data_IF_991990750222
#
_entry.id   IF_991990750222
#
_cell.length_a   1.000
_cell.length_b   1.000
_cell.length_c   1.000
_cell.angle_alpha   90.00
_cell.angle_beta   90.00
_cell.angle_gamma   90.00
#
_symmetry.space_group_name_H-M   'P 1'
#
loop_
_entity.id
_entity.type
_entity.pdbx_description
1 polymer ?
#
# COMPACT_ATOMS: atom_id res chain seq x y z
N UNK A 1 8.29 4.72 -57.66
CA UNK A 1 6.77 5.25 -56.95
C UNK A 1 7.84 4.90 -55.33
N UNK A 2 7.34 6.58 -55.17
CA UNK A 2 8.31 7.11 -53.63
C UNK A 2 7.56 6.96 -52.39
N UNK A 3 7.93 6.09 -51.61
CA UNK A 3 7.64 5.88 -50.02
C UNK A 3 7.89 7.18 -49.34
N UNK A 4 6.51 7.65 -48.90
CA UNK A 4 6.72 8.77 -47.68
C UNK A 4 6.85 8.59 -46.62
N UNK A 5 7.85 8.63 -45.86
CA UNK A 5 8.13 8.23 -44.54
C UNK A 5 7.09 9.61 -43.76
N UNK A 6 6.50 9.07 -42.80
CA UNK A 6 5.53 10.32 -41.74
C UNK A 6 6.42 10.00 -40.64
N UNK A 7 6.89 10.66 -40.11
CA UNK A 7 7.36 10.46 -38.30
C UNK A 7 5.97 10.95 -37.77
N UNK A 8 5.52 10.25 -36.14
CA UNK A 8 4.68 10.55 -35.60
C UNK A 8 5.44 11.37 -34.33
N UNK A 9 5.39 12.53 -34.42
CA UNK A 9 5.72 13.14 -33.40
C UNK A 9 4.68 13.17 -32.18
N UNK A 10 5.03 12.46 -31.62
CA UNK A 10 4.60 12.48 -29.85
C UNK A 10 4.87 13.43 -29.10
N UNK A 11 3.79 14.80 -29.04
CA UNK A 11 4.59 15.70 -27.94
C UNK A 11 4.10 15.14 -26.32
N UNK A 12 4.76 14.78 -25.88
CA UNK A 12 4.73 14.38 -24.48
C UNK A 12 5.25 15.79 -23.89
N UNK A 13 3.95 16.30 -23.08
CA UNK A 13 4.05 17.91 -22.24
C UNK A 13 4.28 17.51 -21.21
N UNK A 14 5.14 17.95 -20.49
CA UNK A 14 5.61 17.71 -19.11
C UNK A 14 4.94 18.88 -18.65
N UNK A 15 4.20 18.19 -17.10
CA UNK A 15 3.42 18.79 -16.11
C UNK A 15 4.34 18.46 -15.09
N UNK A 16 5.51 19.74 -15.58
CA UNK A 16 5.81 19.63 -14.06
C UNK A 16 5.62 20.99 -13.28
N UNK A 17 5.56 20.65 -11.55
CA UNK A 17 5.61 21.63 -10.66
C UNK A 17 4.57 22.05 -10.23
N UNK A 18 3.44 21.86 -9.75
CA UNK A 18 2.27 21.60 -8.59
C UNK A 18 2.86 21.10 -7.36
N UNK A 19 3.18 21.79 -6.38
CA UNK A 19 3.92 20.92 -5.04
C UNK A 19 1.49 21.05 -4.58
N UNK A 20 1.71 19.53 -4.48
CA UNK A 20 0.27 19.66 -4.01
C UNK A 20 0.14 19.29 -2.55
N UNK A 21 -0.51 19.93 -1.89
CA UNK A 21 -0.80 20.48 -0.48
C UNK A 21 -1.67 19.40 -0.28
N UNK A 22 -0.81 18.36 0.69
CA UNK A 22 -1.90 17.18 1.12
C UNK A 22 -2.59 17.43 2.51
N UNK A 23 -1.99 18.38 3.28
CA UNK A 23 -2.42 18.28 4.69
C UNK A 23 -2.91 19.80 5.08
N UNK A 24 -2.27 20.67 4.24
CA UNK A 24 -2.23 22.25 4.25
C UNK A 24 -3.69 22.79 4.78
N UNK A 25 -4.13 23.25 5.82
CA UNK A 25 -5.20 23.44 6.66
C UNK A 25 -4.71 25.41 7.02
N UNK A 26 -3.86 25.78 5.84
CA UNK A 26 -4.07 27.31 5.68
C UNK A 26 -4.82 28.02 5.53
N UNK A 27 -6.14 28.07 6.66
CA UNK A 27 -7.48 29.08 7.17
C UNK A 27 -7.64 29.30 5.84
N UNK A 28 -9.14 28.88 5.03
CA UNK A 28 -10.13 30.02 4.47
C UNK A 28 -10.77 30.02 6.05
N UNK A 29 -10.12 31.18 6.64
CA UNK A 29 -11.14 31.64 7.80
C UNK A 29 -12.41 31.99 7.11
N UNK A 30 -13.60 31.53 7.51
CA UNK A 30 -14.49 31.27 6.92
C UNK A 30 -15.22 30.04 5.98
N UNK A 31 -14.60 28.83 5.39
CA UNK A 31 -15.12 27.73 4.64
C UNK A 31 -15.55 26.36 5.60
N UNK A 32 -16.15 25.87 6.47
CA UNK A 32 -16.54 24.76 7.21
C UNK A 32 -16.06 23.62 6.36
N UNK A 33 -15.24 22.94 7.31
CA UNK A 33 -14.69 21.74 7.09
C UNK A 33 -16.05 20.87 7.82
N UNK A 34 -16.95 21.03 7.40
CA UNK A 34 -18.26 20.17 7.81
C UNK A 34 -18.27 19.55 6.74
N UNK A 35 -17.57 18.23 7.52
CA UNK A 35 -17.61 16.81 7.28
C UNK A 35 -19.13 16.66 7.33
N UNK A 36 -19.99 16.91 6.11
CA UNK A 36 -21.46 16.44 6.11
C UNK A 36 -21.54 14.80 6.30
N UNK A 37 -20.73 14.26 6.48
CA UNK A 37 -20.68 12.63 6.99
C UNK A 37 -21.06 13.14 8.78
N UNK A 38 -22.08 12.22 8.54
CA UNK A 38 -23.00 11.96 10.30
C UNK A 38 -21.35 12.40 11.55
N UNK A 39 -21.94 12.81 12.82
CA UNK A 39 -21.50 13.23 14.16
C UNK A 39 -20.11 11.77 14.26
N UNK A 40 -18.82 12.30 14.22
CA UNK A 40 -18.18 10.61 14.54
C UNK A 40 -18.31 10.03 15.68
N UNK A 41 -18.57 8.55 15.68
CA UNK A 41 -19.34 8.23 16.88
C UNK A 41 -18.29 6.61 16.92
N UNK A 42 -17.04 7.04 17.67
CA UNK A 42 -16.29 5.56 17.87
C UNK A 42 -16.66 4.42 18.51
N UNK A 43 -17.51 4.77 19.53
CA UNK A 43 -18.62 3.27 19.90
C UNK A 43 -19.50 2.37 18.69
N UNK A 44 -19.79 3.22 17.74
CA UNK A 44 -20.73 3.17 16.97
C UNK A 44 -20.44 2.08 16.08
N UNK A 45 -21.18 0.71 15.37
CA UNK A 45 -19.97 -0.47 14.57
C UNK A 45 -19.62 -0.13 13.24
N UNK A 46 -20.06 1.56 13.08
CA UNK A 46 -19.66 2.37 11.63
C UNK A 46 -18.72 3.65 12.05
N UNK A 47 -18.16 3.75 13.37
CA UNK A 47 -17.69 5.00 13.56
C UNK A 47 -18.22 6.50 13.13
N UNK A 48 -19.45 5.87 12.82
CA UNK A 48 -20.29 7.40 12.27
C UNK A 48 -20.54 8.01 10.83
N UNK A 49 -19.26 7.01 10.04
CA UNK A 49 -19.80 7.20 8.85
C UNK A 49 -21.08 6.69 8.22
N UNK A 50 -21.74 6.86 6.71
CA UNK A 50 -22.67 6.53 6.36
C UNK A 50 -22.77 5.73 4.75
N UNK A 51 -23.48 4.97 4.21
CA UNK A 51 -23.58 4.04 2.97
C UNK A 51 -23.82 4.99 2.24
N UNK A 52 -23.73 6.15 1.96
CA UNK A 52 -23.77 7.19 0.72
C UNK A 52 -22.73 7.23 -0.19
N UNK A 53 -22.76 7.47 -1.54
CA UNK A 53 -22.02 7.79 -2.11
C UNK A 53 -21.44 9.29 -2.17
N UNK A 54 -20.14 9.80 -2.43
CA UNK A 54 -19.84 10.85 -2.07
C UNK A 54 -19.07 11.55 -3.29
N UNK A 55 -18.70 12.48 -3.27
CA UNK A 55 -17.61 13.28 -4.67
C UNK A 55 -16.27 11.91 -4.63
N UNK A 56 -16.17 12.46 -6.10
CA UNK A 56 -15.10 11.12 -5.92
C UNK A 56 -13.60 11.94 -5.34
N UNK A 57 -12.80 11.09 -5.12
CA UNK A 57 -11.59 11.23 -4.27
C UNK A 57 -12.04 12.06 -2.92
N UNK A 58 -13.06 12.39 -2.42
CA UNK A 58 -13.90 13.02 -1.63
C UNK A 58 -14.34 14.28 -1.29
N UNK A 59 -14.41 15.14 -2.96
CA UNK A 59 -13.97 16.33 -3.26
C UNK A 59 -12.12 16.48 -3.11
N UNK A 60 -11.46 16.03 -2.67
CA UNK A 60 -10.14 16.49 -2.48
C UNK A 60 -9.10 15.87 -3.90
N UNK A 61 -9.13 15.52 -4.97
CA UNK A 61 -8.64 15.51 -6.06
C UNK A 61 -6.94 15.36 -6.01
N UNK A 62 -6.51 16.41 -5.99
CA UNK A 62 -4.97 17.20 -5.08
C UNK A 62 -4.33 16.13 -4.25
N UNK A 63 -5.09 15.66 -3.57
CA UNK A 63 -4.82 14.93 -2.07
C UNK A 63 -4.49 13.63 -2.73
N UNK A 64 -4.50 12.88 -3.50
CA UNK A 64 -4.86 11.76 -4.27
C UNK A 64 -4.44 11.49 -5.45
N UNK A 65 -3.68 12.27 -5.91
CA UNK A 65 -3.48 12.94 -7.43
C UNK A 65 -1.64 12.05 -7.28
N UNK A 66 -0.89 12.37 -6.42
CA UNK A 66 0.09 11.42 -6.25
C UNK A 66 -0.06 10.43 -5.81
N UNK A 67 -0.75 9.31 -5.07
CA UNK A 67 -0.89 8.05 -4.58
C UNK A 67 -1.27 7.09 -6.12
N UNK A 68 -2.07 7.80 -7.00
CA UNK A 68 -2.78 6.77 -7.79
C UNK A 68 -1.86 7.19 -9.34
N UNK A 69 -0.78 7.89 -9.40
CA UNK A 69 0.07 7.41 -10.85
C UNK A 69 1.20 6.62 -11.03
N UNK A 70 0.70 5.36 -10.41
CA UNK A 70 1.90 4.51 -11.29
C UNK A 70 1.29 3.72 -12.22
N UNK A 71 2.68 4.24 -13.15
CA UNK A 71 2.02 3.45 -14.55
C UNK A 71 2.24 1.82 -14.40
N UNK A 72 1.60 1.10 -15.52
CA UNK A 72 2.04 -0.19 -15.61
C UNK A 72 3.01 -0.82 -16.29
N UNK A 73 4.02 -1.76 -15.48
CA UNK A 73 4.89 -1.88 -16.24
C UNK A 73 4.76 -3.24 -17.35
N UNK A 74 5.02 -3.34 -18.39
CA UNK A 74 4.76 -4.26 -19.21
C UNK A 74 5.87 -5.10 -19.59
N UNK A 75 6.04 -5.99 -18.87
CA UNK A 75 7.13 -7.46 -18.69
C UNK A 75 7.16 -8.17 -19.63
N UNK A 76 8.39 -7.96 -20.00
CA UNK A 76 8.44 -9.59 -21.09
C UNK A 76 8.12 -10.70 -20.57
N UNK A 77 8.40 -10.86 -19.28
CA UNK A 77 8.21 -12.35 -18.89
C UNK A 77 7.00 -13.20 -18.76
N UNK A 78 5.64 -11.87 -18.35
CA UNK A 78 4.76 -11.91 -18.37
C UNK A 78 4.12 -12.91 -18.96
N UNK A 79 4.10 -12.91 -20.71
CA UNK A 79 3.97 -13.31 -21.91
C UNK A 79 4.84 -14.51 -22.15
N UNK A 80 5.44 -14.70 -21.11
CA UNK A 80 6.17 -16.17 -21.48
C UNK A 80 5.16 -17.30 -21.32
N UNK A 81 5.05 -18.31 -22.11
CA UNK A 81 3.48 -19.58 -22.23
C UNK A 81 4.04 -20.36 -21.28
N UNK A 82 5.51 -20.79 -20.44
CA UNK A 82 5.79 -21.40 -19.04
C UNK A 82 5.46 -21.16 -18.02
N UNK A 83 5.51 -19.16 -17.83
CA UNK A 83 5.22 -18.30 -17.13
C UNK A 83 3.02 -18.62 -16.79
N UNK A 84 2.87 -18.33 -17.99
CA UNK A 84 1.41 -18.25 -18.23
C UNK A 84 0.88 -19.28 -17.78
N UNK A 85 1.56 -20.15 -17.96
CA UNK A 85 0.96 -22.10 -17.06
C UNK A 85 1.22 -22.09 -15.63
N UNK A 86 2.08 -21.54 -15.29
CA UNK A 86 2.43 -21.85 -14.15
C UNK A 86 1.43 -20.86 -13.13
N UNK A 87 1.13 -19.50 -13.35
CA UNK A 87 -0.17 -18.75 -13.15
C UNK A 87 -1.34 -19.26 -13.18
N UNK A 88 -1.87 -19.73 -14.24
CA UNK A 88 -3.22 -21.04 -14.43
C UNK A 88 -3.10 -22.18 -13.93
N UNK A 89 -2.14 -22.57 -13.23
CA UNK A 89 -1.81 -23.88 -12.33
C UNK A 89 -2.52 -23.62 -10.82
N UNK A 90 -3.66 -24.24 -10.63
CA UNK A 90 -3.88 -24.19 -9.21
C UNK A 90 -2.97 -24.56 -8.36
N UNK A 91 -1.87 -25.57 -8.45
CA UNK A 91 -1.05 -25.79 -7.73
C UNK A 91 0.35 -24.88 -7.72
N UNK A 92 0.05 -24.11 -8.35
CA UNK A 92 1.42 -22.80 -8.36
C UNK A 92 1.28 -22.40 -6.67
N UNK A 93 2.24 -21.69 -6.30
CA UNK A 93 2.02 -20.58 -5.27
C UNK A 93 2.71 -19.13 -5.67
N UNK A 94 2.19 -18.18 -5.57
CA UNK A 94 2.00 -16.74 -6.39
C UNK A 94 1.66 -16.32 -5.50
N UNK A 95 2.87 -15.55 -4.79
CA UNK A 95 2.89 -14.43 -4.16
C UNK A 95 2.79 -13.03 -4.87
N UNK A 96 2.26 -11.81 -4.12
CA UNK A 96 2.88 -10.71 -4.66
C UNK A 96 3.59 -10.22 -3.32
N UNK A 97 4.63 -9.43 -3.98
CA UNK A 97 5.07 -8.50 -3.35
C UNK A 97 5.35 -7.25 -3.68
N UNK A 98 4.93 -6.22 -2.50
CA UNK A 98 5.15 -4.83 -2.35
C UNK A 98 6.53 -4.55 -2.24
N UNK A 99 7.44 -3.89 -2.17
CA UNK A 99 8.59 -3.01 -2.03
C UNK A 99 8.74 -1.53 -1.72
N UNK A 100 8.37 -0.33 -1.15
CA UNK A 100 8.57 0.60 -0.84
C UNK A 100 9.77 1.72 -0.02
N UNK A 101 10.20 2.11 -0.65
CA UNK A 101 11.64 2.75 -0.11
C UNK A 101 11.38 3.99 -0.01
N UNK A 102 12.54 4.90 0.49
CA UNK A 102 13.02 6.63 0.09
C UNK A 102 11.86 6.92 1.97
N UNK A 103 12.00 8.30 1.73
CA UNK A 103 11.53 9.11 3.40
C UNK A 103 9.94 8.60 3.13
N UNK A 104 9.79 7.54 3.56
CA UNK A 104 8.15 7.11 4.02
C UNK A 104 7.26 7.93 4.72
N UNK A 105 8.09 8.46 5.90
CA UNK A 105 7.48 9.85 7.01
C UNK A 105 6.89 10.92 6.08
N UNK A 106 7.70 11.01 5.42
CA UNK A 106 7.13 12.52 4.31
C UNK A 106 6.52 12.30 2.74
N UNK A 107 6.48 10.82 2.63
CA UNK A 107 5.73 10.56 1.08
C UNK A 107 4.56 11.19 1.13
N UNK A 108 3.88 11.51 2.16
CA UNK A 108 2.46 12.22 1.89
C UNK A 108 2.45 13.56 2.50
N UNK A 109 3.89 14.29 2.79
CA UNK A 109 4.00 15.61 2.88
C UNK A 109 4.16 16.48 2.19
N UNK A 110 3.68 17.67 1.96
CA UNK A 110 4.06 18.82 0.86
C UNK A 110 5.79 18.76 0.69
N UNK A 111 5.99 18.55 -0.76
CA UNK A 111 7.23 18.17 -1.11
C UNK A 111 7.48 19.27 -1.44
N UNK A 112 7.67 20.68 -0.31
CA UNK A 112 8.63 22.33 -0.48
C UNK A 112 9.60 22.09 0.39
N UNK A 113 9.90 20.33 0.71
CA UNK A 113 11.21 19.91 1.42
C UNK A 113 12.10 19.98 0.54
N UNK A 114 13.23 21.28 0.63
CA UNK A 114 13.97 21.29 -0.03
C UNK A 114 15.52 21.22 0.11
N UNK A 115 15.53 20.38 1.98
CA UNK A 115 16.64 19.62 1.98
C UNK A 115 16.65 18.39 2.18
N UNK A 116 16.57 17.55 1.24
CA UNK A 116 16.23 16.35 1.15
C UNK A 116 17.85 15.61 1.04
N UNK A 117 17.47 14.52 2.02
CA UNK A 117 18.92 13.45 1.95
C UNK A 117 18.38 12.44 0.79
N UNK A 118 19.11 12.77 -0.60
CA UNK A 118 19.13 11.36 -1.60
C UNK A 118 19.72 9.99 -1.20
N UNK A 119 18.72 8.92 -1.11
CA UNK A 119 19.84 7.80 -0.75
C UNK A 119 20.10 7.03 -2.13
N UNK A 120 21.02 6.38 -2.45
CA UNK A 120 21.28 5.72 -3.62
C UNK A 120 20.38 4.05 -3.05
N UNK A 121 19.08 3.65 -3.81
CA UNK A 121 18.79 2.63 -3.66
C UNK A 121 18.37 1.55 -4.48
N UNK A 122 19.81 1.57 -5.50
CA UNK A 122 19.94 0.73 -6.06
C UNK A 122 19.93 -0.85 -5.51
N UNK A 123 19.66 -1.71 -6.53
CA UNK A 123 19.40 -2.93 -6.16
C UNK A 123 19.20 -3.95 -6.74
N UNK A 124 18.33 -5.24 -6.48
CA UNK A 124 17.58 -6.24 -6.68
C UNK A 124 17.17 -7.48 -6.07
N UNK A 125 16.10 -7.88 -6.64
CA UNK A 125 15.23 -9.24 -6.61
C UNK A 125 16.04 -10.51 -6.97
N UNK A 126 16.08 -11.41 -6.65
CA UNK A 126 16.31 -13.13 -7.14
C UNK A 126 15.66 -14.03 -6.28
N UNK A 127 14.86 -14.49 -7.49
CA UNK A 127 13.85 -15.30 -6.47
C UNK A 127 14.71 -17.05 -6.81
N UNK A 128 14.80 -17.43 -6.42
CA UNK A 128 15.75 -18.81 -6.76
C UNK A 128 14.61 -19.89 -6.89
N UNK A 129 14.58 -20.98 -7.66
CA UNK A 129 13.54 -21.74 -7.87
C UNK A 129 12.17 -21.39 -8.54
N UNK A 130 11.99 -19.72 -8.86
CA UNK A 130 10.61 -19.33 -9.26
C UNK A 130 10.94 -18.47 -10.52
N UNK A 131 10.01 -17.45 -10.65
CA UNK A 131 9.38 -16.87 -11.57
C UNK A 131 8.86 -15.20 -11.18
N UNK A 132 9.71 -14.27 -11.80
CA UNK A 132 9.65 -12.65 -11.41
C UNK A 132 9.10 -11.54 -12.15
N UNK A 133 7.61 -11.23 -12.09
CA UNK A 133 7.31 -10.80 -12.96
C UNK A 133 6.70 -9.23 -12.30
N UNK A 134 7.30 -8.22 -12.70
CA UNK A 134 6.93 -6.70 -12.25
C UNK A 134 5.96 -6.50 -13.13
N UNK A 135 4.73 -5.87 -11.93
CA UNK A 135 3.49 -5.20 -12.78
C UNK A 135 3.76 -4.22 -12.40
N UNK A 136 4.76 -3.25 -11.91
CA UNK A 136 4.86 -1.74 -11.41
C UNK A 136 5.77 -1.44 -11.25
N UNK A 137 6.39 -0.45 -11.73
CA UNK A 137 7.06 1.00 -11.05
C UNK A 137 6.57 1.90 -10.27
N UNK A 138 6.80 2.14 -8.52
CA UNK A 138 6.55 2.94 -8.30
C UNK A 138 7.37 4.24 -7.73
N UNK A 139 6.45 5.44 -8.20
CA UNK A 139 7.36 6.64 -8.12
C UNK A 139 8.71 6.96 -8.88
N UNK A 140 9.04 5.68 -9.24
CA UNK A 140 10.76 5.65 -10.24
C UNK A 140 10.97 7.23 -10.85
N UNK A 141 11.99 7.76 -10.45
CA UNK A 141 12.81 9.24 -10.96
C UNK A 141 12.86 8.93 -12.58
N UNK A 142 13.12 10.19 -13.44
CA UNK A 142 13.23 10.01 -15.02
C UNK A 142 14.70 9.43 -15.40
N UNK A 143 15.69 9.36 -14.07
CA UNK A 143 16.81 8.32 -14.55
C UNK A 143 16.61 6.92 -13.38
N UNK A 144 15.79 6.57 -12.88
CA UNK A 144 15.66 5.73 -12.25
C UNK A 144 15.17 4.57 -13.44
N UNK A 145 15.89 2.96 -13.45
CA UNK A 145 15.26 2.47 -14.68
C UNK A 145 15.62 0.81 -13.62
N UNK A 146 14.65 -0.34 -14.16
CA UNK A 146 15.10 -1.52 -13.91
C UNK A 146 15.65 -2.59 -15.08
N UNK A 147 16.18 -3.39 -15.15
CA UNK A 147 17.12 -4.53 -15.78
C UNK A 147 16.94 -5.68 -15.41
N UNK A 148 15.97 -6.20 -16.49
CA UNK A 148 15.71 -7.68 -16.10
C UNK A 148 17.00 -8.18 -17.01
N UNK A 149 17.24 -9.39 -15.59
CA UNK A 149 18.43 -10.06 -16.05
C UNK A 149 18.07 -11.43 -16.88
N UNK A 150 16.89 -11.96 -15.87
CA UNK A 150 16.77 -13.08 -16.24
C UNK A 150 15.01 -13.15 -15.63
N UNK A 151 14.53 -14.55 -15.58
CA UNK A 151 13.26 -14.67 -15.44
C UNK A 151 13.41 -15.07 -13.84
N UNK A 152 14.11 -15.09 -13.06
CA UNK A 152 14.33 -15.11 -11.92
C UNK A 152 15.33 -13.88 -11.05
N UNK A 153 15.81 -12.78 -12.05
CA UNK A 153 16.50 -12.07 -11.33
C UNK A 153 16.04 -10.55 -12.16
N UNK A 154 15.73 -9.57 -11.56
CA UNK A 154 15.73 -8.33 -11.74
C UNK A 154 16.67 -7.45 -10.46
N UNK A 155 17.52 -6.08 -11.47
CA UNK A 155 18.26 -5.16 -10.92
C UNK A 155 17.45 -3.87 -10.97
N UNK A 156 18.14 -2.53 -10.36
CA UNK A 156 17.58 -1.57 -10.80
C UNK A 156 18.40 -0.45 -10.40
N UNK A 157 18.43 0.97 -10.62
CA UNK A 157 18.69 1.80 -9.98
C UNK A 157 17.51 2.65 -9.75
N UNK A 158 17.65 3.26 -8.41
CA UNK A 158 16.89 4.10 -7.60
C UNK A 158 17.52 5.44 -6.64
N UNK A 159 17.74 6.35 -6.78
CA UNK A 159 18.02 7.88 -6.20
C UNK A 159 16.67 8.57 -5.63
N UNK A 160 15.98 8.31 -4.73
CA UNK A 160 15.15 8.65 -4.09
C UNK A 160 14.67 9.54 -3.50
N UNK A 161 14.51 11.11 -3.93
CA UNK A 161 14.44 12.33 -2.52
C UNK A 161 13.20 13.46 -3.10
N UNK A 162 12.22 13.74 -2.52
CA UNK A 162 11.98 13.78 -1.05
C UNK A 162 10.92 12.77 -0.80
N UNK A 163 10.57 11.75 -1.98
CA UNK A 163 9.16 11.05 -2.13
C UNK A 163 9.88 9.38 -1.77
N UNK A 164 9.19 8.59 -2.08
CA UNK A 164 9.11 7.19 -2.01
C UNK A 164 9.38 6.88 -3.55
N UNK A 165 10.13 5.76 -3.46
CA UNK A 165 9.92 4.47 -4.72
C UNK A 165 9.55 3.51 -4.42
N UNK A 166 9.17 2.57 -5.29
CA UNK A 166 9.45 1.37 -5.22
C UNK A 166 8.87 0.31 -6.37
N UNK A 167 8.96 -0.87 -6.08
CA UNK A 167 8.36 -1.75 -7.06
C UNK A 167 7.33 -3.34 -6.82
N UNK A 168 6.38 -3.38 -7.48
CA UNK A 168 5.38 -4.14 -7.08
C UNK A 168 5.77 -5.84 -8.45
N UNK A 169 5.96 -6.78 -7.55
CA UNK A 169 6.31 -7.96 -8.45
C UNK A 169 5.40 -9.09 -7.85
N UNK A 170 5.23 -9.88 -9.16
CA UNK A 170 4.58 -11.25 -8.81
C UNK A 170 5.49 -12.01 -8.27
N UNK A 171 5.84 -12.85 -7.76
CA UNK A 171 6.58 -14.50 -7.26
C UNK A 171 6.34 -15.28 -7.62
N UNK A 172 6.69 -16.28 -8.49
CA UNK A 172 6.21 -17.60 -8.78
C UNK A 172 6.61 -18.51 -8.42
N UNK A 173 5.97 -19.53 -7.80
CA UNK A 173 6.59 -20.86 -7.55
C UNK A 173 5.80 -21.77 -8.40
N UNK A 174 6.71 -22.30 -9.19
CA UNK A 174 6.15 -23.73 -10.13
C UNK A 174 5.62 -24.62 -9.19
N UNK A 175 4.26 -24.99 -9.60
CA UNK A 175 4.18 -26.40 -9.15
C UNK A 175 5.19 -27.73 -8.94
N UNK A 176 5.04 -28.47 -8.01
CA UNK A 176 5.53 -29.59 -7.43
C UNK A 176 5.88 -30.72 -8.79
N UNK A 177 4.68 -30.68 -10.04
CA UNK A 177 4.40 -31.65 -10.47
C UNK A 177 5.06 -32.29 -11.81
N UNK A 178 5.19 -33.30 -11.27
CA UNK A 178 6.13 -34.18 -11.73
C UNK A 178 6.86 -33.71 -12.76
N UNK A 179 8.68 -33.87 -12.43
CA UNK A 179 9.71 -33.80 -12.76
C UNK A 179 9.74 -35.83 -13.20
N UNK A 180 9.76 -35.99 -14.14
CA UNK A 180 9.63 -37.11 -14.61
C UNK A 180 10.61 -38.63 -13.80
N UNK A 181 10.00 -39.55 -13.36
CA UNK A 181 10.44 -39.83 -11.75
C UNK A 181 12.21 -40.60 -12.23
N UNK A 182 12.33 -40.28 -13.53
CA UNK A 182 13.92 -41.06 -13.87
C UNK A 182 15.00 -39.52 -13.38
N UNK A 183 14.55 -38.51 -13.71
CA UNK A 183 15.39 -37.44 -12.34
C UNK A 183 15.76 -37.67 -11.05
N UNK A 184 16.02 -37.83 -10.37
CA UNK A 184 16.49 -37.59 -9.24
C UNK A 184 17.09 -35.71 -8.71
N UNK A 185 16.24 -35.02 -9.16
CA UNK A 185 17.07 -33.48 -9.02
C UNK A 185 16.04 -33.49 -7.46
N UNK A 186 16.95 -33.10 -6.52
CA UNK A 186 16.21 -32.56 -5.71
C UNK A 186 15.73 -30.92 -5.69
N UNK A 187 14.50 -30.55 -5.32
CA UNK A 187 13.89 -29.49 -6.36
C UNK A 187 14.98 -28.69 -5.49
N UNK A 188 15.23 -27.57 -5.85
CA UNK A 188 15.45 -26.08 -5.12
C UNK A 188 14.79 -25.65 -4.16
N UNK A 189 14.87 -25.39 -2.96
CA UNK A 189 14.10 -24.86 -1.95
C UNK A 189 13.97 -23.14 -2.67
N UNK A 190 12.53 -22.86 -2.64
CA UNK A 190 12.69 -21.45 -3.27
C UNK A 190 12.86 -20.55 -2.41
N UNK A 191 14.03 -19.51 -2.71
CA UNK A 191 14.08 -18.07 -1.79
C UNK A 191 14.39 -16.93 -2.45
N UNK A 192 13.82 -16.16 -2.03
CA UNK A 192 13.92 -14.85 -2.22
C UNK A 192 14.91 -13.84 -1.74
N UNK A 193 16.29 -13.23 -2.14
CA UNK A 193 16.70 -12.65 -1.83
C UNK A 193 16.34 -10.97 -2.69
N UNK A 194 16.50 -10.12 -1.41
CA UNK A 194 16.40 -8.84 -2.10
C UNK A 194 17.14 -7.97 -1.47
N UNK A 195 17.65 -7.25 -2.07
CA UNK A 195 18.36 -6.14 -2.06
C UNK A 195 18.35 -4.44 -2.38
N UNK A 196 18.52 -3.19 -1.73
CA UNK A 196 17.69 -1.84 -1.57
C UNK A 196 18.77 -1.42 -0.74
N UNK A 197 19.96 -0.46 -1.35
CA UNK A 197 20.29 -0.04 -0.86
C UNK A 197 21.04 -0.68 -0.31
N UNK A 198 21.55 -0.06 1.70
CA UNK A 198 21.72 -0.84 2.63
C UNK A 198 21.12 -2.36 2.83
N UNK A 199 20.09 -1.76 2.39
CA UNK A 199 18.94 -2.85 3.07
C UNK A 199 19.08 -4.55 2.43
N UNK A 200 19.43 -5.63 2.62
CA UNK A 200 19.64 -7.06 2.20
C UNK A 200 19.27 -7.77 3.10
N UNK A 201 18.35 -9.18 2.49
CA UNK A 201 17.34 -10.03 2.86
C UNK A 201 16.95 -11.10 1.83
N UNK A 202 17.28 -12.31 3.11
CA UNK A 202 16.58 -13.75 2.48
C UNK A 202 15.24 -13.84 3.14
N UNK A 203 14.54 -14.53 2.31
CA UNK A 203 12.98 -14.30 2.51
C UNK A 203 12.69 -16.07 2.15
N UNK A 204 11.84 -16.89 2.87
CA UNK A 204 11.19 -18.17 2.72
C UNK A 204 9.79 -17.93 2.36
N UNK A 205 9.33 -19.01 1.90
CA UNK A 205 8.05 -18.80 1.28
C UNK A 205 7.12 -18.75 2.71
N UNK A 206 7.46 -19.47 3.94
CA UNK A 206 6.55 -18.55 5.01
C UNK A 206 6.90 -17.77 4.91
N UNK A 207 8.00 -17.27 5.24
CA UNK A 207 8.04 -15.68 5.42
C UNK A 207 7.50 -14.78 4.77
N UNK A 208 7.25 -15.03 3.29
CA UNK A 208 6.35 -14.58 2.21
C UNK A 208 4.98 -14.11 1.52
N UNK A 209 4.57 -15.63 2.56
CA UNK A 209 2.95 -15.83 3.13
C UNK A 209 2.32 -14.81 3.78
N UNK A 210 2.95 -14.23 4.35
CA UNK A 210 2.23 -13.26 5.56
C UNK A 210 3.29 -12.42 5.83
N UNK A 211 3.82 -11.64 5.15
CA UNK A 211 5.45 -10.50 5.55
C UNK A 211 5.00 -9.05 5.39
N UNK A 212 4.77 -8.36 6.54
CA UNK A 212 4.83 -7.23 7.19
C UNK A 212 6.05 -6.77 7.41
N UNK A 213 7.45 -5.98 6.85
CA UNK A 213 8.44 -5.79 6.99
C UNK A 213 8.40 -4.46 6.97
N UNK A 214 9.14 -3.32 8.03
CA UNK A 214 9.65 -2.16 8.39
C UNK A 214 11.22 -1.76 8.38
N UNK A 215 12.04 -1.56 7.68
CA UNK A 215 13.27 -1.03 8.54
C UNK A 215 13.49 0.53 8.07
N UNK A 216 13.63 1.18 8.68
CA UNK A 216 13.93 2.15 9.21
C UNK A 216 15.61 2.45 8.71
N UNK A 217 15.89 3.41 7.70
CA UNK A 217 17.31 3.27 7.40
C UNK A 217 18.54 4.49 7.94
N UNK A 218 17.77 5.24 8.15
CA UNK A 218 18.29 6.44 8.33
C UNK A 218 17.71 7.48 9.14
N UNK A 219 18.47 8.39 10.00
CA UNK A 219 17.61 9.82 10.34
C UNK A 219 17.01 10.56 9.60
N UNK A 220 16.61 10.88 8.54
CA UNK A 220 16.37 11.83 7.88
C UNK A 220 15.03 11.12 6.85
N UNK A 221 14.64 9.87 7.80
CA UNK A 221 13.16 9.07 7.88
C UNK A 221 13.39 8.28 6.62
N UNK A 222 14.43 8.27 5.97
CA UNK A 222 14.74 6.84 5.21
C UNK A 222 14.01 5.62 5.29
N UNK A 223 13.49 4.40 5.08
CA UNK A 223 12.82 3.66 5.54
C UNK A 223 12.43 2.78 4.10
N UNK A 224 12.53 1.32 4.63
CA UNK A 224 12.41 -0.06 2.91
C UNK A 224 10.61 -0.18 3.91
N UNK A 225 9.65 -0.37 3.81
CA UNK A 225 8.07 -1.12 3.82
C UNK A 225 8.36 -2.78 2.96
N UNK A 226 8.39 -3.51 3.19
CA UNK A 226 7.74 -4.52 2.21
C UNK A 226 6.70 -5.48 2.65
N UNK A 227 5.46 -5.68 2.05
CA UNK A 227 4.47 -6.24 2.32
C UNK A 227 4.42 -7.46 0.74
N UNK A 228 4.37 -8.76 1.95
CA UNK A 228 3.56 -9.94 0.64
C UNK A 228 2.71 -10.98 1.31
N UNK A 229 1.88 -11.14 0.12
CA UNK A 229 1.35 -12.26 0.93
C UNK A 229 0.76 -13.33 -0.42
N UNK A 230 0.28 -14.53 0.28
CA UNK A 230 0.35 -15.28 -0.87
C UNK A 230 -1.25 -15.14 -1.26
N UNK A 231 -1.22 -14.99 -3.04
CA UNK A 231 -2.60 -15.22 -3.27
C UNK A 231 -3.00 -16.41 -3.59
N UNK A 232 -4.60 -16.55 -3.02
CA UNK A 232 -5.34 -18.31 -2.57
C UNK A 232 -6.21 -18.03 -4.13
N UNK A 233 -5.94 -19.40 -5.18
CA UNK A 233 -6.37 -19.47 -5.97
C UNK A 233 -7.95 -18.68 -6.28
N UNK A 234 -8.17 -18.06 -7.13
CA UNK A 234 -9.54 -17.20 -6.83
C UNK A 234 -9.91 -16.17 -5.79
N UNK A 235 -9.39 -16.10 -4.84
CA UNK A 235 -9.58 -14.89 -4.13
C UNK A 235 -9.02 -13.59 -4.27
N UNK A 236 -10.05 -12.59 -4.30
CA UNK A 236 -9.22 -11.43 -4.88
C UNK A 236 -8.52 -10.50 -3.07
N UNK A 237 -7.53 -10.09 -3.60
CA UNK A 237 -6.60 -9.23 -2.69
C UNK A 237 -5.82 -8.30 -3.44
N UNK A 238 -5.41 -7.41 -2.30
CA UNK A 238 -4.84 -6.10 -2.51
C UNK A 238 -4.24 -5.95 -1.50
N UNK A 239 -3.90 -4.50 -1.90
CA UNK A 239 -3.02 -3.38 -1.60
C UNK A 239 -3.97 -2.21 -0.75
N UNK A 240 -3.46 -1.98 0.37
CA UNK A 240 -3.75 -0.30 0.85
C UNK A 240 -2.62 0.81 1.32
N UNK A 241 -2.66 2.00 1.03
CA UNK A 241 -1.68 2.80 1.69
C UNK A 241 -1.90 3.88 1.33
N UNK A 242 -1.75 5.34 2.21
CA UNK A 242 -1.58 6.30 2.32
C UNK A 242 -1.26 6.87 3.37
N UNK A 243 -1.63 8.24 4.08
CA UNK A 243 -0.60 8.72 4.75
C UNK A 243 -1.72 8.88 6.07
N UNK A 244 -1.06 9.37 6.81
CA UNK A 244 -1.94 9.92 8.36
C UNK A 244 -1.29 10.51 9.20
N UNK A 245 -2.24 11.59 9.62
CA UNK A 245 -1.84 12.74 10.67
C UNK A 245 -2.70 12.65 11.70
N UNK A 246 -1.49 12.63 12.89
CA UNK A 246 -1.99 12.89 13.94
C UNK A 246 -2.38 14.07 14.39
N UNK A 247 -3.77 14.14 14.94
CA UNK A 247 -4.38 15.70 15.06
C UNK A 247 -4.02 15.88 16.83
N UNK A 248 -4.83 17.38 17.04
CA UNK A 248 -5.05 17.08 18.65
C UNK A 248 -5.62 16.78 18.71
N UNK A 249 -5.52 15.85 20.30
CA UNK A 249 -6.93 14.81 20.96
C UNK A 249 -7.55 16.27 20.87
N UNK A 250 -9.01 15.25 20.00
CA UNK A 250 -10.57 15.63 20.27
C UNK A 250 -11.41 14.81 20.92
N UNK A 251 -11.64 15.19 22.04
CA UNK A 251 -12.50 14.79 22.84
C UNK A 251 -14.06 14.31 22.74
N UNK A 252 -14.66 13.61 21.95
CA UNK A 252 -16.22 13.03 21.74
C UNK A 252 -16.93 13.14 22.72
N UNK A 253 -17.84 14.00 23.19
CA UNK A 253 -18.76 14.05 24.26
C UNK A 253 -20.19 13.36 23.27
N UNK A 254 -21.23 12.86 24.40
CA UNK A 254 -22.76 13.13 23.59
C UNK A 254 -23.53 14.43 24.53
N UNK A 255 -23.74 15.21 23.89
CA UNK A 255 -24.56 16.07 24.24
C UNK A 255 -25.93 16.06 24.56
N UNK A 256 -26.29 14.84 24.87
CA UNK A 256 -27.59 14.67 25.38
C UNK A 256 -27.02 14.45 27.04
N UNK A 257 -26.51 13.27 26.95
CA UNK A 257 -25.41 13.02 28.68
C UNK A 257 -23.77 13.72 29.45
N UNK A 258 -23.34 14.11 28.08
CA UNK A 258 -22.20 14.88 28.68
C UNK A 258 -21.12 13.66 29.15
N UNK A 259 -21.61 12.20 28.33
CA UNK A 259 -20.20 11.43 28.79
C UNK A 259 -19.42 11.62 27.40
N UNK A 260 -18.07 10.78 27.74
CA UNK A 260 -17.25 10.61 26.83
C UNK A 260 -17.31 9.52 25.76
N UNK A 261 -17.48 9.45 24.55
CA UNK A 261 -17.67 8.83 24.02
C UNK A 261 -16.23 8.22 23.14
N UNK A 262 -15.54 9.06 23.40
CA UNK A 262 -13.94 8.73 22.79
C UNK A 262 -12.92 9.96 22.30
N UNK A 263 -11.81 9.60 21.90
CA UNK A 263 -10.95 10.89 21.34
C UNK A 263 -10.29 10.05 20.10
N UNK A 264 -10.54 11.61 19.69
CA UNK A 264 -9.58 11.31 18.29
C UNK A 264 -8.28 11.74 17.84
N UNK A 265 -7.35 10.79 17.63
CA UNK A 265 -6.11 10.90 17.72
C UNK A 265 -5.47 11.25 16.30
N UNK A 266 -5.80 10.79 15.16
CA UNK A 266 -5.46 10.56 13.75
C UNK A 266 -6.36 10.75 13.05
N UNK A 267 -6.21 11.65 11.64
CA UNK A 267 -7.18 11.39 10.85
C UNK A 267 -6.07 10.35 9.61
N UNK A 268 -6.83 9.84 8.26
CA UNK A 268 -5.86 8.92 7.18
C UNK A 268 -6.48 9.49 6.20
N UNK A 269 -6.21 9.15 5.14
CA UNK A 269 -6.42 8.64 3.95
C UNK A 269 -5.32 7.82 2.97
N UNK A 270 -6.05 7.14 1.89
CA UNK A 270 -5.01 6.35 1.00
C UNK A 270 -6.11 6.09 -0.11
N UNK A 271 -5.12 4.70 -0.71
CA UNK A 271 -5.73 4.69 -2.13
C UNK A 271 -5.56 3.08 -1.89
N UNK A 272 -6.75 2.61 -2.47
CA UNK A 272 -7.86 1.59 -2.63
C UNK A 272 -7.15 0.86 -4.06
N UNK A 273 -6.09 -0.41 -3.44
CA UNK A 273 -5.13 -0.66 -4.97
C UNK A 273 -5.78 -2.55 -5.23
N UNK A 274 -6.57 -2.66 -5.98
CA UNK A 274 -7.31 -3.68 -6.90
C UNK A 274 -6.31 -4.90 -6.58
N UNK A 275 -6.41 -5.84 -6.78
CA UNK A 275 -5.83 -7.11 -7.23
C UNK A 275 -5.26 -7.43 -8.77
N UNK A 276 -4.98 -5.93 -9.03
CA UNK A 276 -3.81 -6.11 -10.10
C UNK A 276 -3.27 -4.88 -10.00
N UNK A 277 -2.76 -4.45 -8.79
CA UNK A 277 -2.15 -2.87 -8.03
C UNK A 277 -2.76 -1.64 -8.62
N UNK A 278 -3.66 -1.76 -9.53
CA UNK A 278 -4.38 -0.69 -9.77
C UNK A 278 -4.94 -0.01 -9.08
N UNK A 279 -4.89 1.34 -8.57
CA UNK A 279 -6.11 1.83 -8.21
C UNK A 279 -6.96 1.96 -8.07
N UNK A 280 -8.15 1.58 -7.39
CA UNK A 280 -9.49 1.11 -7.30
C UNK A 280 -10.58 1.84 -6.53
N UNK A 281 -9.91 2.44 -5.96
CA UNK A 281 -10.71 4.05 -5.52
C UNK A 281 -9.86 4.22 -4.16
N UNK A 282 -11.04 5.49 -2.80
CA UNK A 282 -9.97 6.23 -2.01
C UNK A 282 -10.50 5.48 -0.92
N UNK A 283 -9.60 5.99 0.23
CA UNK A 283 -9.94 5.66 1.89
C UNK A 283 -10.43 7.14 2.92
N UNK A 284 -10.86 7.27 3.55
CA UNK A 284 -10.65 8.62 4.59
C UNK A 284 -11.14 7.94 5.65
N UNK A 285 -10.55 8.44 6.79
CA UNK A 285 -10.78 7.76 8.14
C UNK A 285 -10.16 8.33 9.38
N UNK A 286 -10.61 7.70 10.49
CA UNK A 286 -10.20 8.40 11.71
C UNK A 286 -9.41 7.21 12.33
N UNK A 287 -8.38 7.41 13.75
CA UNK A 287 -8.04 6.38 14.19
C UNK A 287 -8.22 7.08 15.81
N UNK A 288 -8.49 6.34 16.84
CA UNK A 288 -8.16 7.54 18.22
C UNK A 288 -8.81 6.39 19.21
N UNK A 289 -9.52 6.47 20.35
CA UNK A 289 -9.79 5.58 21.63
C UNK A 289 -11.48 5.79 21.89
N UNK A 290 -12.29 4.36 21.79
CA UNK A 290 -13.38 4.65 22.34
C UNK A 290 -13.68 5.04 23.30
N UNK A 291 -14.83 4.76 23.97
CA UNK A 291 -15.85 5.35 25.72
C UNK A 291 -14.72 4.48 26.74
N UNK A 292 -14.31 3.03 25.99
CA UNK A 292 -13.53 2.16 26.96
C UNK A 292 -12.05 2.34 26.80
N UNK A 293 -11.51 2.89 26.22
CA UNK A 293 -10.08 3.45 25.93
C UNK A 293 -9.40 2.38 24.84
N UNK A 294 -10.46 1.32 24.26
CA UNK A 294 -9.79 0.64 23.16
C UNK A 294 -9.22 1.52 21.74
N UNK A 295 -7.93 1.50 21.68
CA UNK A 295 -7.41 1.68 20.01
C UNK A 295 -8.51 1.27 19.28
N UNK A 296 -9.30 2.04 18.69
CA UNK A 296 -10.09 2.09 16.89
C UNK A 296 -9.70 2.69 16.16
N UNK A 297 -9.60 2.18 14.47
CA UNK A 297 -10.14 2.64 13.59
C UNK A 297 -11.28 2.86 12.57
N UNK A 298 -11.55 3.79 11.91
CA UNK A 298 -12.65 3.49 11.26
C UNK A 298 -12.55 4.43 9.92
N UNK A 299 -13.04 3.85 8.66
CA UNK A 299 -13.29 4.76 7.55
C UNK A 299 -13.69 4.17 6.79
N UNK A 300 -14.00 5.11 5.40
CA UNK A 300 -14.78 4.63 4.20
C UNK A 300 -13.84 4.47 3.27
N UNK A 301 -14.53 3.91 2.49
CA UNK A 301 -13.65 3.34 1.15
C UNK A 301 -14.67 3.93 -0.36
N UNK A 302 -14.55 4.63 -1.08
CA UNK A 302 -15.17 4.62 -2.10
C UNK A 302 -14.12 4.65 -3.51
N UNK A 303 -15.00 3.93 -4.67
CA UNK A 303 -14.05 3.80 -6.09
C UNK A 303 -13.81 4.92 -6.60
N UNK A 304 -13.28 4.88 -7.51
CA UNK A 304 -12.46 6.21 -8.53
C UNK A 304 -13.98 7.21 -8.61
N UNK A 305 -15.24 6.81 -8.48
CA UNK A 305 -15.99 7.14 -9.37
C UNK A 305 -16.79 8.60 -7.89
N UNK A 306 -16.42 7.89 -6.55
CA UNK A 306 -16.99 8.28 -5.50
C UNK A 306 -17.84 7.61 -4.72
N UNK A 307 -18.46 6.51 -5.96
CA UNK A 307 -19.57 5.56 -4.96
C UNK A 307 -19.08 4.34 -3.66
N UNK A 308 -20.05 4.82 -2.81
CA UNK A 308 -19.75 3.66 -1.99
C UNK A 308 -19.02 2.21 -2.06
N UNK A 309 -18.21 1.87 -1.54
CA UNK A 309 -17.69 0.51 -1.43
C UNK A 309 -17.89 -0.66 0.13
N UNK A 310 -17.75 0.51 1.05
CA UNK A 310 -17.63 0.13 2.67
C UNK A 310 -17.42 0.99 3.74
N UNK A 311 -17.33 0.21 4.94
CA UNK A 311 -16.88 0.92 6.16
C UNK A 311 -15.55 0.02 5.96
N UNK A 312 -14.93 0.85 6.64
CA UNK A 312 -13.30 0.21 7.10
C UNK A 312 -13.65 0.30 8.95
N UNK A 313 -13.57 -0.86 9.40
CA UNK A 313 -13.63 -1.10 11.03
C UNK A 313 -12.48 -1.62 11.44
N UNK A 314 -11.74 -1.19 12.54
CA UNK A 314 -10.30 -1.82 13.07
C UNK A 314 -9.83 -1.52 14.64
N UNK A 315 -8.85 -2.07 14.71
CA UNK A 315 -8.14 -1.97 15.88
C UNK A 315 -7.00 -1.49 15.40
N UNK A 316 -5.79 -0.34 15.96
CA UNK A 316 -4.25 -0.19 15.59
C UNK A 316 -3.59 -0.40 17.04
N UNK A 317 -2.59 -0.68 17.49
CA UNK A 317 -1.61 -0.30 18.39
C UNK A 317 -0.21 0.37 17.48
N UNK A 318 0.83 0.65 18.83
CA UNK A 318 2.20 0.34 18.92
C UNK A 318 2.76 -0.99 18.73
N UNK A 319 3.84 -0.87 17.46
CA UNK A 319 4.46 -2.38 18.06
C UNK A 319 5.62 -2.31 19.28
N UNK A 320 5.36 -3.55 20.05
CA UNK A 320 5.65 -4.24 20.97
C UNK A 320 7.17 -3.93 21.22
N UNK A 321 7.79 -3.74 19.94
CA UNK A 321 9.47 -4.36 19.99
C UNK A 321 9.90 -2.69 20.21
N UNK A 322 9.04 -2.09 20.07
CA UNK A 322 9.44 0.08 20.80
C UNK A 322 9.55 -0.32 22.08
N UNK A 323 10.91 -0.25 22.31
CA UNK A 323 11.50 0.07 23.45
C UNK A 323 11.17 1.71 23.13
N UNK A 324 10.86 2.16 24.52
CA UNK A 324 9.95 3.86 24.43
C UNK A 324 10.76 4.77 23.61
N UNK A 325 12.13 4.64 23.16
CA UNK A 325 12.79 5.61 22.17
C UNK A 325 13.01 5.17 20.99
N UNK A 326 12.38 4.15 20.62
CA UNK A 326 12.42 4.28 18.79
C UNK A 326 11.97 4.81 18.05
N UNK A 327 12.04 6.15 17.55
CA UNK A 327 12.07 7.11 16.75
C UNK A 327 12.54 6.47 15.33
N UNK A 328 11.55 6.34 14.39
CA UNK A 328 10.10 6.63 14.24
C UNK A 328 9.04 5.87 15.13
N UNK A 329 8.10 6.75 16.13
CA UNK A 329 7.20 5.78 16.48
C UNK A 329 6.59 4.86 15.06
N UNK A 330 6.10 3.50 15.32
CA UNK A 330 5.88 2.86 14.41
C UNK A 330 4.47 1.86 14.90
N UNK A 331 3.55 1.12 14.33
CA UNK A 331 3.09 0.51 14.97
C UNK A 331 2.38 -0.94 13.66
N UNK A 332 0.97 -1.06 14.03
CA UNK A 332 0.30 -2.33 13.54
C UNK A 332 -1.47 -1.99 13.67
N UNK A 333 -2.34 -2.10 12.83
CA UNK A 333 -3.39 -2.23 12.45
C UNK A 333 -3.94 -3.62 11.87
N UNK A 334 -5.48 -3.43 12.17
CA UNK A 334 -5.94 -4.72 11.87
C UNK A 334 -7.30 -4.48 11.75
N UNK A 335 -8.92 -5.34 11.05
CA UNK A 335 -9.84 -4.85 10.62
C UNK A 335 -10.86 -5.31 9.83
N UNK A 336 -11.80 -5.38 9.11
CA UNK A 336 -12.51 -5.61 8.79
C UNK A 336 -13.22 -4.88 7.95
N UNK A 337 -13.64 -5.18 6.57
CA UNK A 337 -14.35 -3.53 5.50
C UNK A 337 -15.86 -4.63 5.72
N UNK A 338 -16.88 -3.46 5.68
CA UNK A 338 -18.21 -4.05 5.91
C UNK A 338 -18.96 -2.94 4.68
N UNK A 339 -19.38 -3.88 3.58
CA UNK A 339 -20.05 -3.45 3.00
C UNK A 339 -21.64 -3.08 2.90
N UNK A 340 -22.18 -2.13 1.40
CA UNK A 340 -24.11 -1.86 1.73
C UNK A 340 -24.47 -3.12 2.21
N UNK A 341 -25.88 -2.65 3.12
CA UNK A 341 -26.59 -3.85 3.98
C UNK A 341 -25.39 -4.77 5.00
N UNK A 342 -24.28 -3.60 5.76
CA UNK A 342 -23.29 -4.41 6.80
C UNK A 342 -23.19 -5.85 6.75
N UNK A 343 -23.00 -6.19 5.25
CA UNK A 343 -21.84 -7.71 5.55
C UNK A 343 -21.15 -7.11 5.46
N UNK A 344 -20.19 -8.25 5.83
CA UNK A 344 -17.99 -8.46 5.98
C UNK A 344 -17.99 -8.76 4.58
N UNK A 345 -17.24 -8.14 4.12
CA UNK A 345 -17.08 -8.75 2.14
C UNK A 345 -15.41 -8.89 2.53
N UNK A 346 -14.89 -8.22 3.55
CA UNK A 346 -13.07 -9.11 3.96
C UNK A 346 -12.16 -8.34 4.93
N UNK A 347 -10.99 -8.85 5.32
CA UNK A 347 -10.16 -8.29 6.15
C UNK A 347 -8.80 -7.52 5.88
N UNK A 348 -8.38 -6.93 6.90
CA UNK A 348 -7.16 -6.03 6.26
C UNK A 348 -6.19 -5.82 7.60
N UNK A 349 -5.26 -5.68 6.95
CA UNK A 349 -4.25 -5.65 7.93
C UNK A 349 -2.94 -5.06 7.43
N UNK A 350 -2.19 -4.19 8.44
CA UNK A 350 -0.93 -3.38 7.80
C UNK A 350 -0.23 -2.69 8.83
N UNK A 351 0.92 -2.09 8.54
CA UNK A 351 1.95 -1.09 9.16
C UNK A 351 1.64 0.57 9.09
N UNK A 352 1.52 0.98 10.39
CA UNK A 352 2.08 2.45 10.40
C UNK A 352 3.18 3.04 10.86
N UNK A 353 3.73 4.07 9.76
CA UNK A 353 4.97 4.85 10.60
C UNK A 353 4.78 6.29 10.94
N UNK A 354 5.16 6.91 12.15
CA UNK A 354 5.17 8.97 12.22
C UNK A 354 6.08 9.53 12.18
N UNK A 355 6.37 10.41 12.16
CA UNK A 355 7.32 11.38 12.45
C UNK A 355 6.91 11.27 13.75
N UNK A 356 7.85 12.51 14.52
CA UNK A 356 7.74 13.99 15.58
C UNK A 356 6.32 14.59 15.57
N UNK A 357 6.28 15.14 14.22
CA UNK A 357 5.17 15.39 13.75
C UNK A 357 3.63 15.21 14.09
N UNK A 358 3.83 13.69 14.28
CA UNK A 358 2.67 13.08 14.00
C UNK A 358 2.25 12.77 12.64
N UNK A 359 3.31 13.38 11.51
CA UNK A 359 2.53 12.73 9.93
C UNK A 359 3.41 11.64 9.60
N UNK A 360 2.68 10.45 8.62
CA UNK A 360 3.32 9.44 8.76
C UNK A 360 2.52 8.29 7.74
N UNK A 361 2.46 7.59 7.65
CA UNK A 361 2.23 6.41 6.21
C UNK A 361 1.97 5.19 6.86
N UNK A 362 0.54 5.10 5.99
CA UNK A 362 0.82 3.41 6.24
C UNK A 362 0.59 2.32 4.89
N UNK A 363 1.03 1.24 4.82
CA UNK A 363 0.46 0.43 4.09
C UNK A 363 -0.17 -0.62 4.51
N UNK A 364 -1.05 -1.52 3.74
CA UNK A 364 -1.22 -2.86 4.50
C UNK A 364 -1.70 -3.35 2.94
N UNK A 365 -2.55 -4.66 3.36
CA UNK A 365 -3.35 -5.76 2.73
C UNK A 365 -4.58 -5.79 2.91
N UNK A 366 -5.48 -6.43 2.05
CA UNK A 366 -6.43 -6.23 2.26
C UNK A 366 -6.51 -7.49 1.34
N UNK A 367 -8.17 -8.49 1.95
CA UNK A 367 -8.47 -9.97 1.50
C UNK A 367 -9.96 -10.03 1.54
N UNK A 368 -10.48 -10.34 0.08
CA UNK A 368 -12.05 -10.45 0.55
C UNK A 368 -12.30 -12.04 1.05
N UNK A 369 -13.41 -11.82 1.91
CA UNK A 369 -13.75 -13.10 2.73
C UNK A 369 -14.56 -14.15 1.32
N UNK A 370 -13.53 -15.03 0.79
CA UNK A 370 -13.80 -15.82 0.07
C UNK A 370 -13.88 -16.75 0.92
N UNK A 371 -14.98 -17.83 0.36
CA UNK A 371 -15.18 -18.82 1.57
C UNK A 371 -14.59 -19.71 1.33
N UNK A 372 -14.06 -20.50 2.63
CA UNK A 372 -12.76 -21.33 2.00
C UNK A 372 -13.04 -22.54 1.19
N UNK A 373 -12.92 -22.51 0.08
CA UNK A 373 -13.77 -23.98 -0.47
C UNK A 373 -12.74 -24.58 0.36
N UNK A 374 -13.30 -25.24 0.84
CA UNK A 374 -12.72 -26.55 1.89
C UNK A 374 -12.53 -28.05 0.57
N UNK A 375 -10.92 -27.66 0.33
CA UNK A 375 -10.51 -28.83 -0.90
C UNK A 375 -10.95 -30.04 0.11
N UNK A 376 -12.14 -30.71 -0.78
CA UNK A 376 -12.51 -32.15 -1.04
C UNK A 376 -10.88 -32.95 -1.79
#
# INVERSE_FOLDING_TARGET
>A
MKRILVPALILFLMALGAGCNLFDSTNPSGGSTTVEDGTIDLDSPTGGFTENDEEPAFGEEDSYSSMTVDPLYVDQVEDDPEVQRCINNRHARVFRLRAIWGQLMNAVADSSIADCCVIDWSGGIEFRGGYIVIERLIAFDAEDHVERIDRSKIEWVSHTCPHIDGIQVKLIVPPVTIMDESVSIVPEIPILKLKAGEFEREFTLTELAEMELHVPTDRCGNGIMISSHLRPYRCPEGYMFGGWRAVEPDTLIDEETGEMRGVILGKYRGVWVSEHGMAAGFLRGVAGTNSIGENVLFGKYIDLEGRFKGILRGRWNHSLDTEIASYPPHGWYEGIWIGKAGGIKGRLKGRWIADGNGYGFFNGVWVMNCYDIVEE
#
